data_IF_064292934511
#
_entry.id   IF_064292934511
#
_cell.length_a   1.000
_cell.length_b   1.000
_cell.length_c   1.000
_cell.angle_alpha   90.00
_cell.angle_beta   90.00
_cell.angle_gamma   90.00
#
_symmetry.space_group_name_H-M   'P 1'
#
loop_
_entity.id
_entity.type
_entity.pdbx_description
1 polymer ?
#
# COMPACT_ATOMS: atom_id res chain seq x y z
N UNK A 1 13.81 48.64 11.21
CA UNK A 1 14.50 47.22 10.42
C UNK A 1 14.29 45.97 10.92
N UNK A 2 13.30 45.35 10.63
CA UNK A 2 13.15 43.72 11.07
C UNK A 2 13.32 43.04 10.05
N UNK A 3 14.94 41.96 9.96
CA UNK A 3 14.92 41.27 8.93
C UNK A 3 13.67 40.25 9.73
N UNK A 4 13.03 39.52 8.85
CA UNK A 4 12.38 38.35 9.39
C UNK A 4 12.93 37.02 9.09
N UNK A 5 14.14 36.57 10.34
CA UNK A 5 14.39 35.11 10.10
C UNK A 5 13.54 33.85 9.45
N UNK A 6 13.31 33.73 8.07
CA UNK A 6 12.74 32.65 7.38
C UNK A 6 13.48 31.49 8.10
N UNK A 7 12.43 30.14 8.18
CA UNK A 7 12.60 29.00 9.00
C UNK A 7 13.35 28.09 7.89
N UNK A 8 14.15 27.18 8.61
CA UNK A 8 14.63 26.27 7.14
C UNK A 8 13.80 25.57 6.15
N UNK A 9 12.40 25.14 7.06
CA UNK A 9 11.30 24.79 5.91
C UNK A 9 10.91 25.43 5.15
N UNK A 10 10.91 27.25 5.34
CA UNK A 10 10.17 28.06 4.41
C UNK A 10 11.90 28.10 2.93
N UNK A 11 12.82 28.26 3.62
CA UNK A 11 13.91 28.27 2.61
C UNK A 11 14.03 27.40 1.84
N UNK A 12 13.68 25.98 2.43
CA UNK A 12 13.84 24.66 1.23
C UNK A 12 12.72 25.05 0.54
N UNK A 13 11.68 24.87 1.20
CA UNK A 13 9.75 25.55 0.23
C UNK A 13 10.23 26.14 -0.88
N UNK A 14 11.15 27.47 -0.55
CA UNK A 14 10.88 28.59 -1.19
C UNK A 14 12.56 28.04 -2.84
N UNK A 15 13.48 27.02 -2.35
CA UNK A 15 14.19 26.61 -2.89
C UNK A 15 13.39 25.72 -3.87
N UNK A 16 12.46 24.64 -3.49
CA UNK A 16 12.24 23.93 -3.90
C UNK A 16 11.22 23.95 -5.00
N UNK A 17 10.62 25.59 -4.87
CA UNK A 17 9.65 26.10 -5.97
C UNK A 17 9.99 26.89 -7.18
N UNK A 18 11.66 27.08 -6.89
CA UNK A 18 12.71 27.67 -8.39
C UNK A 18 13.15 26.49 -8.69
N UNK A 19 12.82 25.06 -8.73
CA UNK A 19 12.90 23.67 -9.63
C UNK A 19 11.98 23.79 -10.48
N UNK A 20 12.38 23.35 -11.82
CA UNK A 20 11.65 23.20 -12.84
C UNK A 20 11.18 21.27 -12.72
N UNK A 21 10.14 21.64 -12.31
CA UNK A 21 9.24 20.60 -12.83
C UNK A 21 8.66 20.16 -13.97
N UNK A 22 8.90 19.12 -14.83
CA UNK A 22 8.07 18.97 -15.75
C UNK A 22 6.53 18.73 -16.00
N UNK A 23 5.98 19.81 -16.73
CA UNK A 23 4.37 19.67 -16.99
C UNK A 23 4.10 18.63 -16.95
N UNK A 24 4.22 17.01 -17.38
CA UNK A 24 3.92 16.05 -17.07
C UNK A 24 4.12 15.17 -16.02
N UNK A 25 4.97 15.82 -15.05
CA UNK A 25 5.26 15.55 -13.62
C UNK A 25 4.03 16.01 -13.05
N UNK A 26 4.24 17.42 -12.99
CA UNK A 26 2.41 17.85 -12.46
C UNK A 26 1.50 17.41 -12.55
N UNK A 27 1.65 17.24 -13.96
CA UNK A 27 -0.02 16.47 -14.16
C UNK A 27 -0.34 14.96 -13.38
N UNK A 28 0.87 14.44 -13.58
CA UNK A 28 0.86 13.05 -12.98
C UNK A 28 0.29 13.37 -11.60
N UNK A 29 0.95 14.07 -11.11
CA UNK A 29 1.05 14.40 -9.40
C UNK A 29 -0.32 14.92 -9.02
N UNK A 30 -0.70 15.58 -9.57
CA UNK A 30 -2.00 16.27 -9.59
C UNK A 30 -3.40 15.30 -9.58
N UNK A 31 -3.26 14.61 -10.89
CA UNK A 31 -4.48 13.48 -10.98
C UNK A 31 -4.83 12.50 -10.01
N UNK A 32 -6.07 12.35 -9.69
CA UNK A 32 -6.70 10.75 -9.25
C UNK A 32 -6.19 9.65 -9.34
N UNK A 33 -5.24 9.30 -8.40
CA UNK A 33 -4.42 8.21 -8.73
C UNK A 33 -5.71 6.92 -8.91
N UNK A 34 -5.03 6.66 -10.68
CA UNK A 34 -5.54 5.31 -11.48
C UNK A 34 -5.25 3.82 -10.87
N UNK A 35 -5.60 3.07 -11.02
CA UNK A 35 -4.94 1.61 -11.22
C UNK A 35 -3.49 1.92 -11.78
N UNK A 36 -2.25 0.76 -11.19
CA UNK A 36 -0.92 0.52 -11.65
C UNK A 36 -1.37 0.29 -13.12
N UNK A 37 -0.23 1.06 -13.95
CA UNK A 37 0.02 -0.40 -15.56
C UNK A 37 1.39 0.26 -15.57
N UNK A 38 1.66 -0.99 -16.11
CA UNK A 38 3.36 -1.52 -16.94
C UNK A 38 3.96 0.23 -17.48
N UNK A 39 4.42 0.53 -17.12
CA UNK A 39 5.51 1.68 -17.93
C UNK A 39 5.40 3.24 -16.61
N UNK A 40 4.94 2.96 -16.14
CA UNK A 40 4.93 3.88 -14.65
C UNK A 40 5.49 4.00 -13.87
N UNK A 41 6.02 5.44 -13.38
CA UNK A 41 6.86 5.38 -12.33
C UNK A 41 6.06 5.93 -11.27
N UNK A 42 6.38 4.79 -10.11
CA UNK A 42 5.55 4.99 -8.60
C UNK A 42 6.59 5.44 -7.73
N UNK A 43 6.20 6.53 -6.63
CA UNK A 43 5.81 6.50 -5.24
C UNK A 43 6.14 5.70 -4.40
N UNK A 44 6.42 4.26 -3.87
CA UNK A 44 5.64 3.35 -3.06
C UNK A 44 6.47 4.05 -1.49
N UNK A 45 5.36 3.63 -0.68
CA UNK A 45 5.85 4.04 0.83
C UNK A 45 5.10 2.75 1.77
N UNK A 46 5.36 2.80 2.66
CA UNK A 46 4.99 1.86 3.76
C UNK A 46 5.94 2.27 5.22
N UNK A 47 5.04 2.54 6.24
CA UNK A 47 6.14 2.16 7.34
C UNK A 47 7.02 3.05 7.65
N UNK A 48 6.61 4.23 6.79
CA UNK A 48 8.09 5.79 6.83
C UNK A 48 8.99 5.19 5.43
N UNK A 49 9.37 3.57 5.35
CA UNK A 49 10.19 3.92 4.45
C UNK A 49 9.42 4.13 2.68
N UNK A 50 10.22 4.26 1.77
CA UNK A 50 9.82 5.38 0.75
C UNK A 50 10.57 5.24 -0.41
N UNK A 51 10.25 4.35 -1.56
CA UNK A 51 11.08 4.42 -2.96
C UNK A 51 10.44 4.55 -3.49
N UNK A 52 11.09 5.00 -4.91
CA UNK A 52 10.57 5.16 -6.34
C UNK A 52 10.97 4.08 -7.21
N UNK A 53 9.79 3.39 -8.05
CA UNK A 53 9.72 2.19 -8.57
C UNK A 53 9.31 2.36 -10.00
N UNK A 54 9.81 1.41 -11.03
CA UNK A 54 8.86 1.55 -12.01
C UNK A 54 8.23 0.34 -12.46
N UNK A 55 7.04 0.30 -12.68
CA UNK A 55 6.22 -0.97 -12.81
C UNK A 55 6.39 -1.80 -14.14
N UNK A 56 7.25 -2.83 -14.28
CA UNK A 56 7.34 -3.58 -15.22
C UNK A 56 6.02 -4.40 -15.40
N UNK A 57 5.09 -5.09 -14.37
CA UNK A 57 3.86 -6.14 -14.61
C UNK A 57 2.72 -5.57 -13.57
N UNK A 58 1.99 -5.82 -13.42
CA UNK A 58 0.77 -5.49 -13.04
C UNK A 58 -0.32 -7.23 -13.28
N UNK A 59 -0.69 -7.62 -11.89
CA UNK A 59 -0.73 -8.86 -11.65
C UNK A 59 -2.24 -8.00 -11.09
N UNK A 60 -3.61 -8.89 -10.44
CA UNK A 60 -4.46 -8.68 -10.04
C UNK A 60 -4.40 -7.72 -8.15
N UNK A 61 -3.67 -8.22 -7.83
CA UNK A 61 -3.16 -7.68 -6.39
C UNK A 61 -1.91 -7.12 -6.05
N UNK A 62 -0.95 -7.22 -7.06
CA UNK A 62 0.44 -6.79 -6.88
C UNK A 62 0.93 -6.21 -7.99
N UNK A 63 2.09 -5.45 -7.93
CA UNK A 63 2.62 -5.07 -9.35
C UNK A 63 4.40 -5.89 -9.03
N UNK A 64 4.90 -6.25 -10.22
CA UNK A 64 6.39 -6.28 -10.52
C UNK A 64 6.88 -5.35 -10.65
N UNK A 65 7.63 -4.68 -9.97
CA UNK A 65 8.52 -3.49 -9.73
C UNK A 65 10.15 -3.67 -9.48
N UNK A 66 10.45 -2.62 -9.93
CA UNK A 66 12.19 -2.49 -9.90
C UNK A 66 12.79 -1.17 -9.68
N UNK A 67 13.54 -0.84 -8.76
CA UNK A 67 13.72 0.51 -7.83
C UNK A 67 14.42 1.40 -8.81
N UNK A 68 14.33 2.35 -8.87
CA UNK A 68 14.38 3.62 -9.65
C UNK A 68 15.17 4.20 -8.65
N UNK A 69 16.74 5.20 -9.66
CA UNK A 69 17.20 6.07 -9.01
C UNK A 69 17.44 7.05 -9.88
N UNK A 70 17.82 8.10 -9.26
CA UNK A 70 18.27 9.64 -10.14
C UNK A 70 19.77 9.75 -10.43
N UNK A 71 20.45 8.85 -9.35
CA UNK A 71 22.18 8.61 -9.24
C UNK A 71 22.25 7.95 -10.16
N UNK A 72 22.33 8.02 -10.95
CA UNK A 72 23.51 7.42 -12.21
C UNK A 72 24.75 6.96 -12.16
N UNK A 73 25.58 7.27 -10.86
CA UNK A 73 26.69 7.14 -11.41
C UNK A 73 27.27 5.34 -10.32
N UNK A 74 26.33 5.26 -9.56
CA UNK A 74 25.76 4.14 -9.04
C UNK A 74 25.12 2.83 -9.43
N UNK A 75 26.01 1.95 -10.36
CA UNK A 75 25.18 1.09 -10.83
C UNK A 75 26.00 -0.20 -10.72
N UNK A 76 25.13 -1.38 -11.13
CA UNK A 76 26.01 -2.83 -11.92
C UNK A 76 25.29 -3.55 -13.07
N UNK A 77 25.92 -4.57 -13.73
CA UNK A 77 25.95 -5.34 -14.67
C UNK A 77 24.40 -5.22 -14.98
N UNK A 78 23.12 -5.37 -14.09
CA UNK A 78 22.17 -5.83 -13.75
C UNK A 78 21.22 -4.38 -13.91
N UNK A 79 21.87 -3.05 -13.85
CA UNK A 79 21.44 -1.99 -13.91
C UNK A 79 20.94 -1.50 -15.28
N UNK A 80 19.92 -1.07 -15.30
CA UNK A 80 19.70 -0.20 -17.05
C UNK A 80 19.63 1.15 -16.93
N UNK A 81 20.92 1.84 -17.56
CA UNK A 81 20.67 3.33 -17.38
C UNK A 81 20.07 3.60 -18.79
N UNK A 82 19.27 4.72 -18.46
CA UNK A 82 18.31 5.31 -19.44
C UNK A 82 18.47 7.28 -19.34
N UNK A 83 18.63 7.47 -20.49
CA UNK A 83 18.70 9.30 -20.67
C UNK A 83 17.88 10.19 -20.18
N UNK A 84 17.95 10.76 -19.86
CA UNK A 84 16.92 11.95 -19.63
C UNK A 84 15.70 12.09 -20.61
N UNK A 85 15.65 11.43 -22.03
CA UNK A 85 14.43 11.24 -22.65
C UNK A 85 13.74 10.27 -22.88
N UNK A 86 14.35 9.66 -22.15
CA UNK A 86 13.63 7.97 -21.63
C UNK A 86 12.26 8.19 -20.47
N UNK A 87 12.01 9.21 -20.31
CA UNK A 87 10.94 9.07 -18.92
C UNK A 87 10.18 10.54 -19.03
N UNK A 88 9.17 10.93 -18.30
CA UNK A 88 8.68 11.80 -18.26
C UNK A 88 9.14 12.80 -17.24
N UNK A 89 10.00 12.35 -16.74
CA UNK A 89 11.01 13.05 -15.92
C UNK A 89 12.03 14.05 -15.48
N UNK A 90 12.11 14.01 -17.62
CA UNK A 90 13.24 14.65 -18.46
C UNK A 90 14.81 14.36 -16.98
N UNK A 91 15.16 13.89 -16.48
CA UNK A 91 16.30 13.28 -16.05
C UNK A 91 16.56 11.90 -16.43
N UNK A 92 18.14 11.65 -16.44
CA UNK A 92 18.69 10.52 -16.52
C UNK A 92 18.31 9.37 -15.52
N UNK A 93 17.89 7.81 -15.78
CA UNK A 93 17.56 7.16 -14.56
C UNK A 93 18.25 5.95 -14.35
N UNK A 94 18.47 5.06 -13.35
CA UNK A 94 19.28 3.53 -13.24
C UNK A 94 17.96 3.34 -12.42
N UNK A 95 17.71 2.06 -13.38
CA UNK A 95 16.89 0.88 -13.48
C UNK A 95 17.39 -0.10 -12.65
N UNK A 96 17.14 -0.57 -11.29
CA UNK A 96 17.84 -1.63 -10.74
C UNK A 96 16.99 -3.07 -11.33
N UNK A 97 17.19 -3.52 -11.52
CA UNK A 97 16.38 -4.51 -12.98
C UNK A 97 16.75 -5.69 -12.33
N UNK A 98 17.91 -6.28 -11.48
CA UNK A 98 18.38 -7.46 -10.63
C UNK A 98 17.40 -7.19 -9.13
N UNK A 99 17.02 -5.90 -8.76
CA UNK A 99 16.55 -6.19 -7.80
C UNK A 99 14.78 -6.22 -7.55
N UNK A 100 14.59 -6.44 -8.96
CA UNK A 100 12.63 -6.39 -9.29
C UNK A 100 12.00 -7.55 -8.06
N UNK A 101 11.30 -6.64 -7.84
CA UNK A 101 10.13 -7.42 -6.61
C UNK A 101 8.31 -7.05 -6.83
N UNK A 102 8.00 -8.33 -6.12
CA UNK A 102 6.55 -8.40 -5.90
C UNK A 102 6.06 -7.42 -4.82
N UNK A 103 5.79 -6.46 -5.72
CA UNK A 103 4.50 -4.79 -4.69
C UNK A 103 3.42 -4.83 -4.52
N UNK A 104 3.01 -5.31 -3.73
CA UNK A 104 1.14 -5.09 -3.21
C UNK A 104 0.88 -3.57 -3.59
N UNK A 105 -0.42 -3.54 -4.36
CA UNK A 105 -0.53 -2.09 -4.67
C UNK A 105 -0.84 -1.05 -3.43
N UNK A 106 -1.50 -1.60 -2.86
CA UNK A 106 -1.10 -0.57 -1.42
C UNK A 106 0.32 0.33 -0.88
N UNK A 107 0.92 -0.48 -1.02
CA UNK A 107 2.13 0.12 -0.87
C UNK A 107 2.29 1.53 -1.94
N UNK A 108 2.09 1.66 -2.81
CA UNK A 108 1.93 2.35 -3.99
C UNK A 108 1.10 4.07 -3.65
N UNK A 109 1.62 4.66 -3.77
CA UNK A 109 1.17 6.26 -3.08
C UNK A 109 0.96 6.90 -4.25
N UNK A 110 1.93 7.81 -4.68
CA UNK A 110 1.52 8.43 -6.44
C UNK A 110 1.90 7.81 -7.93
N UNK A 111 1.47 8.09 -8.61
CA UNK A 111 1.86 7.85 -9.89
C UNK A 111 2.74 9.39 -10.42
N UNK A 112 4.20 9.04 -10.50
CA UNK A 112 5.07 10.38 -10.86
C UNK A 112 5.79 10.71 -11.98
N UNK A 113 5.81 9.53 -12.82
CA UNK A 113 5.82 9.62 -14.51
C UNK A 113 5.87 8.52 -15.05
N UNK A 114 6.13 8.47 -16.58
CA UNK A 114 6.06 7.09 -16.96
C UNK A 114 7.25 7.12 -17.88
N UNK A 115 7.37 5.75 -18.19
CA UNK A 115 8.54 5.53 -18.73
C UNK A 115 8.53 5.30 -20.74
N UNK A 116 8.98 5.94 -21.36
CA UNK A 116 9.12 6.23 -22.66
C UNK A 116 9.74 5.06 -23.63
N UNK A 117 10.28 4.21 -22.53
CA UNK A 117 10.89 2.27 -22.99
C UNK A 117 10.18 1.60 -22.65
N UNK A 118 9.81 1.02 -23.46
CA UNK A 118 8.37 -0.33 -23.05
C UNK A 118 9.45 -1.33 -22.49
N UNK A 119 9.15 -1.75 -20.98
CA UNK A 119 9.76 -3.21 -20.38
C UNK A 119 8.37 -4.11 -20.75
N UNK A 120 9.69 -5.20 -20.29
CA UNK A 120 8.93 -6.51 -20.15
C UNK A 120 8.55 -7.08 -19.18
N UNK A 121 8.03 -8.28 -18.88
CA UNK A 121 6.84 -8.46 -17.24
C UNK A 121 8.22 -9.04 -16.73
N UNK A 122 9.70 -9.46 -16.95
CA UNK A 122 10.61 -9.42 -16.14
C UNK A 122 11.79 -8.11 -15.55
N UNK A 123 10.97 -7.16 -16.25
CA UNK A 123 11.57 -6.01 -16.21
C UNK A 123 12.75 -5.22 -16.67
N UNK A 124 13.41 -6.22 -17.99
CA UNK A 124 13.60 -5.88 -19.07
C UNK A 124 13.67 -4.95 -19.84
N UNK A 125 14.49 -4.33 -20.64
CA UNK A 125 13.60 -3.34 -21.69
C UNK A 125 13.31 -4.78 -22.65
N UNK A 126 12.39 -3.60 -23.72
CA UNK A 126 12.31 -4.56 -25.19
C UNK A 126 13.27 -4.60 -25.68
N UNK A 127 13.61 -5.51 -26.57
CA UNK A 127 14.87 -5.97 -27.53
C UNK A 127 15.20 -4.97 -28.79
N UNK A 128 13.55 -4.42 -29.08
CA UNK A 128 13.88 -3.33 -30.16
C UNK A 128 13.98 -1.96 -29.32
N UNK A 129 13.93 -1.87 -28.20
CA UNK A 129 13.90 -0.25 -28.04
C UNK A 129 15.24 0.14 -27.45
N UNK A 130 16.13 1.56 -28.02
CA UNK A 130 16.99 2.30 -28.30
C UNK A 130 17.14 3.29 -27.25
N UNK A 131 18.32 3.31 -26.99
CA UNK A 131 18.91 4.81 -26.41
C UNK A 131 18.88 4.18 -24.61
N UNK A 132 18.77 2.93 -24.23
CA UNK A 132 19.42 2.30 -23.38
C UNK A 132 20.93 1.73 -22.80
N UNK A 133 21.50 1.48 -21.94
CA UNK A 133 22.84 1.13 -21.47
C UNK A 133 22.27 0.51 -20.19
N UNK A 134 23.40 -0.97 -20.65
CA UNK A 134 23.66 -1.63 -18.90
C UNK A 134 24.82 -1.03 -18.22
N UNK A 135 24.90 -1.15 -17.27
CA UNK A 135 26.05 -0.67 -16.14
C UNK A 135 27.33 -1.56 -16.67
N UNK A 136 28.57 -1.21 -15.49
CA UNK A 136 29.31 -1.68 -15.69
C UNK A 136 29.63 -2.54 -14.45
N UNK A 137 30.38 -3.93 -14.34
CA UNK A 137 30.69 -4.48 -13.09
C UNK A 137 31.07 -3.62 -11.89
N UNK A 138 30.33 -4.15 -10.59
CA UNK A 138 31.16 -3.08 -9.37
C UNK A 138 32.77 -3.77 -9.31
N UNK A 139 33.37 -2.41 -8.95
CA UNK A 139 34.93 -2.49 -9.16
C UNK A 139 35.25 -3.48 -8.04
N UNK A 140 34.15 -3.56 -6.93
CA UNK A 140 34.94 -4.27 -5.42
C UNK A 140 33.38 -3.98 -4.22
N UNK A 141 33.07 -5.16 -4.26
CA UNK A 141 32.25 -5.38 -3.10
C UNK A 141 32.15 -4.33 -1.80
N UNK A 142 33.03 -3.40 -1.58
CA UNK A 142 32.98 -2.27 -0.74
C UNK A 142 32.57 -0.93 -1.04
N UNK A 143 32.29 -1.02 -2.21
CA UNK A 143 31.92 0.50 -3.41
C UNK A 143 31.03 0.69 -2.66
N UNK A 144 30.91 2.41 -3.01
CA UNK A 144 29.88 2.79 -2.52
C UNK A 144 28.49 2.14 -3.32
N UNK A 145 28.78 2.31 -4.51
CA UNK A 145 27.67 1.46 -5.30
C UNK A 145 27.33 0.35 -4.88
N UNK A 146 27.81 -0.82 -4.06
CA UNK A 146 27.22 -1.53 -3.44
C UNK A 146 26.47 -1.48 -2.43
N UNK A 147 27.11 -0.19 -1.23
CA UNK A 147 25.99 0.29 -0.40
C UNK A 147 25.19 0.66 -0.67
N UNK A 148 25.19 1.47 -1.89
CA UNK A 148 23.68 2.16 -2.13
C UNK A 148 22.58 1.49 -2.57
N UNK A 149 23.24 0.27 -3.56
CA UNK A 149 22.57 -1.27 -4.04
C UNK A 149 22.02 -1.73 -3.04
N UNK A 150 22.85 -2.13 -1.87
CA UNK A 150 21.95 -2.44 -0.56
C UNK A 150 21.17 -1.93 0.15
N UNK A 151 21.09 -0.95 -0.03
CA UNK A 151 20.33 -0.09 0.62
C UNK A 151 18.71 0.19 -0.22
N UNK A 152 18.65 0.28 -1.53
CA UNK A 152 18.33 0.02 -2.48
C UNK A 152 16.94 -1.45 -1.95
N UNK A 153 17.77 -2.75 -1.76
CA UNK A 153 17.33 -3.93 -1.41
C UNK A 153 16.61 -4.35 -0.30
N UNK A 154 17.15 -3.32 0.70
CA UNK A 154 16.49 -3.27 1.79
C UNK A 154 15.43 -2.66 2.02
N UNK A 155 15.13 -1.48 1.19
CA UNK A 155 13.80 -0.79 0.68
C UNK A 155 12.85 -1.65 -0.08
N UNK A 156 13.35 -2.25 -0.88
CA UNK A 156 12.47 -3.30 -1.60
C UNK A 156 12.02 -4.06 -0.93
N UNK A 157 12.96 -5.14 0.15
CA UNK A 157 12.00 -6.26 0.64
C UNK A 157 11.26 -5.71 2.26
N UNK A 158 11.13 -4.76 2.45
CA UNK A 158 10.55 -3.87 3.30
C UNK A 158 9.53 -3.53 2.26
N UNK A 159 9.28 -2.83 1.49
CA UNK A 159 7.67 -2.81 0.36
C UNK A 159 7.08 -4.01 0.07
N UNK A 160 8.01 -5.38 0.13
CA UNK A 160 7.33 -6.47 -0.83
C UNK A 160 7.02 -7.26 0.75
N UNK A 161 7.69 -7.25 1.76
CA UNK A 161 7.01 -8.05 2.78
C UNK A 161 5.75 -7.00 3.54
N UNK A 162 6.02 -6.05 3.35
CA UNK A 162 4.11 -5.13 3.73
C UNK A 162 3.01 -5.92 3.80
N UNK A 163 2.23 -5.76 5.00
CA UNK A 163 1.27 -6.50 5.49
C UNK A 163 -0.18 -5.02 5.67
N UNK A 164 -0.82 -5.23 5.68
CA UNK A 164 -2.13 -4.27 6.40
C UNK A 164 -3.44 -5.23 6.44
N UNK A 165 -3.65 -6.60 6.06
CA UNK A 165 -4.66 -7.10 6.07
C UNK A 165 -4.48 -8.40 6.99
N UNK A 166 -5.31 -8.86 7.88
CA UNK A 166 -4.79 -9.77 8.90
C UNK A 166 -5.40 -11.01 8.34
N UNK A 167 -4.32 -12.19 8.16
CA UNK A 167 -4.33 -13.70 7.71
C UNK A 167 -5.48 -14.32 8.67
N UNK A 168 -6.82 -14.43 8.06
CA UNK A 168 -7.51 -15.14 8.40
C UNK A 168 -7.37 -16.58 8.65
N UNK A 169 -7.40 -17.24 9.83
CA UNK A 169 -6.97 -18.92 9.69
C UNK A 169 -8.23 -19.50 9.83
N UNK A 170 -9.64 -18.65 9.86
CA UNK A 170 -10.51 -19.52 10.48
C UNK A 170 -11.16 -20.41 11.77
N UNK A 171 -10.03 -20.23 12.51
CA UNK A 171 -9.96 -20.99 14.05
C UNK A 171 -10.98 -20.00 15.04
N UNK A 172 -11.52 -19.11 14.49
CA UNK A 172 -11.98 -18.45 15.86
C UNK A 172 -13.35 -19.35 16.66
N UNK A 173 -13.97 -20.09 16.15
CA UNK A 173 -15.26 -20.95 16.71
C UNK A 173 -14.35 -21.54 17.54
N UNK A 174 -13.19 -22.32 17.22
CA UNK A 174 -12.77 -23.22 18.01
C UNK A 174 -11.75 -22.44 19.10
N UNK A 175 -10.98 -21.68 18.86
CA UNK A 175 -10.51 -20.69 20.36
C UNK A 175 -11.50 -20.14 21.07
N UNK A 176 -12.87 -19.80 20.42
CA UNK A 176 -14.03 -19.14 21.40
C UNK A 176 -14.48 -20.46 22.53
N UNK A 177 -14.12 -21.52 21.65
CA UNK A 177 -14.94 -22.73 22.59
C UNK A 177 -14.35 -23.27 23.27
N UNK A 178 -13.13 -23.24 23.02
CA UNK A 178 -11.36 -23.88 23.95
C UNK A 178 -11.64 -22.86 25.28
N UNK A 179 -12.03 -21.46 25.56
CA UNK A 179 -11.80 -20.78 26.05
C UNK A 179 -13.15 -20.70 27.02
N UNK A 180 -14.11 -21.34 26.49
CA UNK A 180 -15.46 -21.34 27.37
C UNK A 180 -16.63 -20.41 26.99
N UNK A 181 -16.00 -19.54 26.08
CA UNK A 181 -16.79 -18.62 25.47
C UNK A 181 -18.42 -18.80 24.87
N UNK A 182 -19.02 -19.15 25.54
CA UNK A 182 -20.78 -18.92 25.02
C UNK A 182 -21.50 -18.38 24.49
N UNK A 183 -22.48 -18.30 23.44
CA UNK A 183 -23.22 -17.33 23.41
C UNK A 183 -23.67 -15.75 24.10
N UNK A 184 -23.95 -16.35 25.48
CA UNK A 184 -24.60 -15.10 26.30
C UNK A 184 -23.37 -14.83 26.81
N UNK A 185 -22.11 -15.48 27.14
CA UNK A 185 -20.91 -14.63 27.28
C UNK A 185 -20.40 -13.54 26.25
N UNK A 186 -20.38 -13.82 24.80
CA UNK A 186 -20.08 -13.03 23.81
C UNK A 186 -21.13 -11.89 24.18
N UNK A 187 -22.34 -12.27 24.45
CA UNK A 187 -23.32 -11.38 24.23
C UNK A 187 -22.75 -9.92 25.16
N UNK A 188 -22.42 -10.64 26.57
CA UNK A 188 -22.39 -9.93 27.55
C UNK A 188 -21.22 -8.91 27.39
N UNK A 189 -19.80 -9.25 26.94
CA UNK A 189 -18.57 -8.49 26.97
C UNK A 189 -18.41 -7.99 25.34
N UNK A 190 -18.99 -8.37 24.62
CA UNK A 190 -19.00 -7.45 23.74
C UNK A 190 -20.42 -6.58 23.36
N UNK A 191 -21.20 -6.63 24.51
CA UNK A 191 -22.64 -5.80 24.10
C UNK A 191 -23.22 -6.13 22.44
N UNK A 192 -23.38 -7.37 21.87
CA UNK A 192 -24.12 -7.65 20.62
C UNK A 192 -25.22 -8.36 20.55
N UNK A 193 -25.73 -8.11 19.83
CA UNK A 193 -27.12 -9.40 19.88
C UNK A 193 -26.88 -10.52 19.39
N UNK A 194 -28.11 -11.56 20.11
CA UNK A 194 -27.73 -13.16 19.88
C UNK A 194 -27.49 -13.36 18.52
N UNK A 195 -28.30 -12.78 17.62
CA UNK A 195 -28.02 -13.51 15.89
C UNK A 195 -26.64 -13.31 15.34
N UNK A 196 -25.81 -11.93 16.11
CA UNK A 196 -24.35 -11.97 15.67
C UNK A 196 -23.36 -12.73 16.60
N UNK A 197 -23.79 -12.86 17.79
CA UNK A 197 -22.77 -14.08 18.62
C UNK A 197 -23.10 -15.41 18.15
N UNK A 198 -23.76 -16.09 17.94
CA UNK A 198 -24.32 -16.75 16.37
C UNK A 198 -23.27 -17.09 15.69
N UNK A 199 -23.47 -16.08 14.86
CA UNK A 199 -22.96 -16.00 13.90
C UNK A 199 -21.07 -16.07 13.82
N UNK A 200 -20.68 -15.16 14.95
CA UNK A 200 -18.77 -15.53 15.06
C UNK A 200 -18.81 -17.07 15.71
N UNK A 201 -19.49 -17.77 16.61
CA UNK A 201 -19.43 -19.03 16.98
C UNK A 201 -19.48 -20.21 15.93
N UNK A 202 -20.17 -19.73 14.46
CA UNK A 202 -20.03 -20.37 13.49
C UNK A 202 -19.24 -19.75 12.36
N UNK A 203 -18.48 -19.26 12.56
CA UNK A 203 -17.37 -18.23 11.45
C UNK A 203 -18.11 -17.87 10.64
N UNK A 204 -19.49 -17.46 10.63
CA UNK A 204 -19.75 -16.60 9.41
C UNK A 204 -19.49 -15.03 9.37
N UNK A 205 -18.71 -14.47 10.38
CA UNK A 205 -18.89 -13.04 10.32
C UNK A 205 -17.51 -12.92 11.55
N UNK A 206 -16.56 -12.03 10.87
CA UNK A 206 -15.18 -11.85 11.79
C UNK A 206 -15.43 -11.08 13.19
N UNK A 207 -14.54 -11.60 14.28
CA UNK A 207 -14.67 -10.02 14.97
C UNK A 207 -13.83 -8.68 14.42
N UNK A 208 -14.26 -7.93 14.80
CA UNK A 208 -13.90 -6.62 14.86
C UNK A 208 -12.33 -6.26 15.65
N UNK A 209 -11.64 -5.27 15.51
CA UNK A 209 -10.41 -4.94 16.11
C UNK A 209 -11.10 -4.13 17.37
N UNK A 210 -12.16 -3.54 17.95
CA UNK A 210 -12.43 -3.13 18.47
C UNK A 210 -12.92 -4.50 19.87
N UNK A 211 -13.57 -5.68 19.37
CA UNK A 211 -13.91 -6.32 19.99
C UNK A 211 -13.09 -7.39 20.42
N UNK A 212 -11.92 -8.18 19.49
CA UNK A 212 -10.81 -8.39 19.77
C UNK A 212 -10.10 -8.05 20.99
N UNK A 213 -9.72 -6.80 21.26
CA UNK A 213 -9.37 -5.88 22.65
C UNK A 213 -10.03 -6.03 23.51
N UNK A 214 -11.44 -6.23 23.49
CA UNK A 214 -12.65 -6.03 25.04
C UNK A 214 -12.36 -8.11 25.06
N UNK A 215 -11.61 -8.99 24.17
CA UNK A 215 -11.43 -10.49 24.48
C UNK A 215 -10.45 -10.71 24.85
N UNK A 216 -9.09 -10.11 24.47
CA UNK A 216 -7.63 -9.97 24.65
C UNK A 216 -7.37 -10.54 25.97
N UNK A 217 -8.17 -9.51 27.49
CA UNK A 217 -7.38 -9.76 28.79
C UNK A 217 -8.34 -10.97 28.89
N UNK A 218 -9.76 -11.43 28.79
CA UNK A 218 -10.25 -12.97 28.86
C UNK A 218 -9.66 -14.22 28.15
N UNK A 219 -9.05 -14.05 26.97
CA UNK A 219 -8.46 -14.71 26.25
C UNK A 219 -6.81 -14.81 26.54
N UNK A 220 -6.44 -14.47 27.27
CA UNK A 220 -5.25 -13.93 27.68
C UNK A 220 -4.03 -14.11 26.32
N UNK A 221 -4.21 -13.51 25.53
CA UNK A 221 -3.55 -13.11 24.14
C UNK A 221 -3.70 -11.99 23.31
N UNK A 222 -2.94 -11.54 22.66
CA UNK A 222 -3.21 -10.00 22.02
C UNK A 222 -3.97 -9.62 20.89
N UNK A 223 -4.65 -8.73 20.58
CA UNK A 223 -5.79 -8.58 20.26
C UNK A 223 -5.54 -9.12 18.03
N UNK A 224 -4.47 -8.91 18.13
CA UNK A 224 -4.03 -9.29 16.76
C UNK A 224 -3.80 -10.99 16.88
N UNK A 225 -3.34 -11.94 17.49
CA UNK A 225 -3.58 -13.05 17.71
C UNK A 225 -5.10 -13.69 17.41
N UNK A 226 -5.75 -12.99 18.11
CA UNK A 226 -7.49 -13.25 17.95
C UNK A 226 -7.92 -13.06 16.55
N UNK A 227 -7.31 -11.86 16.14
CA UNK A 227 -8.03 -11.32 14.89
C UNK A 227 -7.85 -12.38 13.51
N UNK A 228 -6.05 -12.74 14.27
CA UNK A 228 -5.83 -14.32 13.09
C UNK A 228 -6.79 -15.37 13.18
N UNK A 229 -7.36 -15.29 14.70
CA UNK A 229 -7.91 -16.51 14.16
C UNK A 229 -9.50 -16.17 13.19
N UNK A 230 -9.79 -14.86 12.69
CA UNK A 230 -10.81 -14.44 12.22
C UNK A 230 -11.11 -15.66 11.20
N UNK A 231 -12.50 -15.25 10.36
CA UNK A 231 -12.71 -16.38 8.95
C UNK A 231 -11.78 -15.69 8.24
N UNK A 232 -11.71 -16.37 6.80
CA UNK A 232 -10.70 -15.61 5.81
C UNK A 232 -11.50 -14.35 5.28
N UNK A 233 -10.48 -13.09 4.94
CA UNK A 233 -11.69 -12.10 4.24
C UNK A 233 -11.61 -12.10 2.48
N UNK A 234 -12.68 -11.23 2.44
CA UNK A 234 -12.85 -11.52 0.88
C UNK A 234 -11.94 -10.67 -0.03
N UNK A 235 -10.88 -11.78 -0.48
CA UNK A 235 -9.84 -10.84 -1.95
C UNK A 235 -10.40 -9.52 -2.10
N UNK A 236 -11.99 -9.98 -3.00
CA UNK A 236 -12.07 -8.72 -3.40
C UNK A 236 -12.07 -7.66 -2.87
N UNK A 237 -12.74 -7.73 -1.66
CA UNK A 237 -12.46 -6.53 -0.50
C UNK A 237 -11.35 -6.05 0.25
N UNK A 238 -10.30 -6.57 0.56
CA UNK A 238 -9.02 -6.40 0.07
C UNK A 238 -8.70 -5.88 -1.01
N UNK A 239 -8.48 -6.51 -2.00
CA UNK A 239 -8.25 -5.47 -3.31
C UNK A 239 -9.35 -4.59 -2.93
N UNK A 240 -10.10 -3.71 -2.92
CA UNK A 240 -10.71 -2.77 -3.29
C UNK A 240 -10.42 -2.03 -2.64
N UNK A 241 -9.71 -1.72 -1.12
CA UNK A 241 -9.39 -1.29 0.16
C UNK A 241 -7.71 -1.11 -0.52
N UNK A 242 -7.29 -1.93 -1.35
CA UNK A 242 -5.68 -1.78 -1.50
C UNK A 242 -5.08 -1.14 -2.98
N UNK A 243 -6.46 -1.11 -3.54
CA UNK A 243 -6.63 0.08 -4.72
C UNK A 243 -5.65 1.44 -4.32
N UNK A 244 -5.13 2.28 -5.20
CA UNK A 244 -4.14 3.71 -4.57
C UNK A 244 -5.09 4.73 -4.90
N UNK A 245 -6.20 4.24 -5.83
CA UNK A 245 -7.32 5.23 -5.53
C UNK A 245 -7.76 5.76 -4.38
N UNK A 246 -7.99 4.58 -3.51
CA UNK A 246 -9.03 4.81 -2.63
C UNK A 246 -7.79 5.27 -1.12
N UNK A 247 -6.10 5.31 -1.41
CA UNK A 247 -5.28 5.82 -0.19
C UNK A 247 -5.71 7.10 0.47
N UNK A 248 -6.31 8.32 -0.64
CA UNK A 248 -6.49 9.23 -0.04
C UNK A 248 -7.62 9.36 0.59
N UNK A 249 -8.80 8.33 0.60
CA UNK A 249 -9.71 8.34 1.43
C UNK A 249 -9.62 7.54 2.75
N UNK A 250 -8.33 6.38 2.64
CA UNK A 250 -7.92 6.23 3.67
C UNK A 250 -7.12 7.26 4.98
N UNK A 251 -6.45 8.09 4.01
CA UNK A 251 -5.36 8.91 4.86
C UNK A 251 -6.73 10.09 5.50
N UNK A 252 -7.48 10.53 5.01
CA UNK A 252 -8.86 11.36 5.27
C UNK A 252 -9.11 10.54 6.52
N UNK A 253 -10.01 9.62 6.84
CA UNK A 253 -10.29 8.78 7.55
C UNK A 253 -9.23 8.42 8.39
N UNK A 254 -8.14 8.14 8.68
CA UNK A 254 -7.07 8.19 9.43
C UNK A 254 -6.74 9.72 10.51
N UNK A 255 -6.65 10.68 9.46
CA UNK A 255 -6.60 11.50 10.15
C UNK A 255 -7.70 12.27 11.02
N UNK A 256 -9.17 12.01 10.60
CA UNK A 256 -9.98 12.52 11.59
C UNK A 256 -10.35 11.60 12.75
N UNK A 257 -9.76 10.51 12.42
CA UNK A 257 -9.77 9.29 13.74
C UNK A 257 -8.61 9.53 15.03
N UNK A 258 -7.38 10.24 14.56
CA UNK A 258 -6.13 10.08 14.97
C UNK A 258 -5.19 8.83 14.57
N UNK A 259 -5.81 7.87 13.87
CA UNK A 259 -4.82 6.73 13.67
C UNK A 259 -4.06 6.67 12.71
N UNK A 260 -2.91 5.32 12.45
CA UNK A 260 -2.08 5.29 11.62
C UNK A 260 -3.59 5.20 10.15
N UNK A 261 -2.75 4.94 8.86
CA UNK A 261 -3.52 4.37 7.78
C UNK A 261 -3.69 2.89 7.88
N UNK A 262 -2.80 1.97 8.12
CA UNK A 262 -2.75 0.85 8.18
C UNK A 262 -4.47 0.72 9.37
N UNK A 263 -4.44 0.94 10.25
CA UNK A 263 -5.55 0.88 10.92
C UNK A 263 -6.59 1.74 10.51
N UNK A 264 -7.06 2.51 10.00
CA UNK A 264 -8.28 3.32 8.84
C UNK A 264 -8.28 1.95 8.01
N UNK A 265 -7.89 1.71 6.99
CA UNK A 265 -7.85 0.40 6.33
C UNK A 265 -8.62 -0.61 6.97
N UNK A 266 -8.04 -1.08 7.77
CA UNK A 266 -8.91 -2.14 9.04
C UNK A 266 -9.90 -2.16 9.34
N UNK A 267 -10.02 -0.83 10.03
CA UNK A 267 -11.46 -0.17 10.19
C UNK A 267 -12.38 -0.36 9.12
N UNK A 268 -12.14 0.36 7.61
CA UNK A 268 -12.86 0.70 7.11
C UNK A 268 -13.12 -1.14 5.94
N UNK A 269 -12.03 -2.05 6.50
CA UNK A 269 -12.40 -3.48 5.97
C UNK A 269 -13.72 -3.99 6.70
N UNK A 270 -13.44 -3.84 8.11
CA UNK A 270 -14.49 -4.52 8.87
C UNK A 270 -15.63 -4.00 9.17
N UNK A 271 -15.65 -2.81 8.72
CA UNK A 271 -17.18 -1.63 8.93
C UNK A 271 -17.86 -2.16 7.65
N UNK A 272 -16.81 -2.31 6.20
CA UNK A 272 -18.10 -2.77 4.76
C UNK A 272 -18.65 -4.14 5.18
N UNK A 273 -17.49 -4.89 6.16
CA UNK A 273 -17.93 -6.28 5.76
C UNK A 273 -19.56 -6.79 6.73
N UNK A 274 -19.80 -4.97 7.79
CA UNK A 274 -20.65 -5.36 8.67
C UNK A 274 -21.59 -5.21 8.15
N UNK A 275 -21.75 -3.94 6.88
CA UNK A 275 -22.54 -3.45 6.18
C UNK A 275 -23.23 -4.76 4.94
N UNK A 276 -22.09 -5.32 4.67
CA UNK A 276 -22.73 -6.20 3.88
C UNK A 276 -23.74 -7.99 4.17
N UNK A 277 -22.91 -7.69 5.54
CA UNK A 277 -23.73 -8.83 6.59
C UNK A 277 -25.33 -8.64 6.83
N UNK A 278 -25.69 -7.43 6.49
CA UNK A 278 -27.26 -7.26 6.53
C UNK A 278 -27.76 -7.37 5.21
N UNK A 279 -27.60 -7.72 4.18
CA UNK A 279 -27.98 -8.17 2.88
C UNK A 279 -28.27 -9.74 2.70
N UNK A 280 -29.22 -10.25 1.69
CA UNK A 280 -29.80 -11.62 1.53
C UNK A 280 -28.52 -12.67 1.23
N UNK A 281 -27.32 -11.80 0.18
CA UNK A 281 -26.33 -12.59 -0.66
C UNK A 281 -24.88 -11.62 -0.24
N UNK A 282 -24.43 -11.92 0.94
CA UNK A 282 -23.79 -11.17 1.39
C UNK A 282 -21.90 -11.48 0.07
N UNK A 283 -21.97 -13.17 -0.37
CA UNK A 283 -21.12 -13.58 -1.12
C UNK A 283 -21.07 -12.83 -2.97
N UNK A 284 -21.99 -12.35 -3.24
CA UNK A 284 -22.15 -11.55 -4.45
C UNK A 284 -22.46 -10.00 -4.52
N UNK A 285 -21.68 -9.75 -3.16
CA UNK A 285 -21.39 -8.12 -2.93
C UNK A 285 -20.93 -7.48 -3.86
N UNK A 286 -20.94 -6.38 -4.43
CA UNK A 286 -20.47 -5.06 -5.12
C UNK A 286 -19.83 -3.99 -4.04
N UNK A 287 -18.54 -4.80 -3.78
CA UNK A 287 -17.75 -4.60 -2.98
C UNK A 287 -17.21 -2.88 -3.19
N UNK A 288 -16.92 -2.39 -4.85
CA UNK A 288 -16.67 -1.06 -5.06
C UNK A 288 -17.89 -0.13 -4.41
N UNK A 289 -18.88 -0.49 -4.74
CA UNK A 289 -20.09 0.08 -4.22
C UNK A 289 -20.32 0.32 -2.84
N UNK A 290 -20.29 -0.57 -1.85
CA UNK A 290 -20.14 -0.98 -0.51
C UNK A 290 -19.20 0.28 0.05
N UNK A 291 -17.79 0.31 -0.62
CA UNK A 291 -16.74 1.08 0.27
C UNK A 291 -16.80 2.38 -0.29
N UNK A 292 -17.62 2.74 -1.25
CA UNK A 292 -17.54 4.09 -1.82
C UNK A 292 -18.71 4.31 -0.57
N UNK A 293 -19.86 3.86 -0.87
CA UNK A 293 -20.69 4.22 0.77
C UNK A 293 -20.38 4.09 2.18
N UNK A 294 -19.02 3.46 2.45
CA UNK A 294 -19.02 3.51 3.58
C UNK A 294 -17.78 4.95 3.63
N UNK A 295 -17.27 5.14 2.74
CA UNK A 295 -16.53 6.96 2.79
C UNK A 295 -17.33 8.22 2.87
N UNK A 296 -18.12 7.76 1.76
CA UNK A 296 -19.24 8.97 1.22
C UNK A 296 -20.25 8.77 3.45
N UNK A 297 -20.35 7.90 3.60
CA UNK A 297 -20.69 8.35 4.88
C UNK A 297 -19.52 8.89 5.75
N UNK A 298 -18.63 8.89 6.04
CA UNK A 298 -17.90 9.16 7.52
C UNK A 298 -16.91 10.32 6.78
N UNK A 299 -16.64 10.69 5.62
CA UNK A 299 -16.03 11.72 5.29
C UNK A 299 -16.49 12.99 4.38
N UNK A 300 -18.01 12.33 4.36
CA UNK A 300 -18.76 13.58 3.82
C UNK A 300 -18.98 13.35 1.45
N UNK A 301 -19.82 13.87 1.18
CA UNK A 301 -19.45 14.40 -0.65
C UNK A 301 -18.15 14.49 -0.49
N UNK A 302 -17.39 13.98 -1.70
CA UNK A 302 -15.80 14.55 -2.01
C UNK A 302 -16.01 15.88 -2.67
N UNK A 303 -15.87 16.95 -2.59
CA UNK A 303 -15.67 18.59 -2.93
C UNK A 303 -15.60 18.53 -4.34
N UNK A 304 -15.62 18.21 -5.34
CA UNK A 304 -15.48 18.23 -6.39
C UNK A 304 -14.65 19.62 -6.75
#
# INVERSE_FOLDING_TARGET
MSQTSSSAYERLRAAAAQLHVPDAVRAAAAAAPGDPRPGQIWRAVWEGVVGVVAIAAVDDTTVHALPVSLETRFHDPDTVLLPAGASTLEQPLALWCGLGSRLPWYVLDRHVSELSVPLKADGSPAPDASGYRYGSPLPSPASQAAEFRSTLADTMDVLATARWAPRGSGGLPALLKQCGLGPTELIHRLSIKPPRALALLRAQTPLTPPEARLLAPTLGMSADAILAANPPLPDRLVHELSRPARREQIRRLAHLTGTAEQEARRRALFATLTLAARQERPAEADWPARVDRYFHVHLGPESE
#
